data_IF_047976038914
#
_entry.id   IF_047976038914
#
_cell.length_a   1.000
_cell.length_b   1.000
_cell.length_c   1.000
_cell.angle_alpha   90.00
_cell.angle_beta   90.00
_cell.angle_gamma   90.00
#
_symmetry.space_group_name_H-M   'P 1'
#
loop_
_entity.id
_entity.type
_entity.pdbx_description
1 polymer ?
#
# COMPACT_ATOMS: atom_id res chain seq x y z
N UNK A 1 -52.63 -72.13 45.81
CA UNK A 1 -51.90 -72.90 45.21
C UNK A 1 -52.48 -72.70 43.41
N UNK A 2 -51.76 -72.54 42.88
CA UNK A 2 -52.01 -72.84 40.70
C UNK A 2 -53.51 -72.51 40.42
N UNK A 3 -52.97 -71.24 39.59
CA UNK A 3 -52.08 -70.90 38.14
C UNK A 3 -52.86 -71.36 37.28
N UNK A 4 -53.98 -70.86 36.45
CA UNK A 4 -53.45 -70.92 34.71
C UNK A 4 -54.53 -70.37 33.90
N UNK A 5 -54.24 -69.16 33.46
CA UNK A 5 -53.30 -68.74 31.98
C UNK A 5 -54.23 -69.58 31.25
N UNK A 6 -54.54 -68.67 29.97
CA UNK A 6 -53.65 -68.36 28.82
C UNK A 6 -54.77 -67.94 27.83
N UNK A 7 -54.48 -66.44 27.68
CA UNK A 7 -53.44 -65.77 26.58
C UNK A 7 -54.65 -65.89 25.23
N UNK A 8 -54.85 -64.49 24.73
CA UNK A 8 -54.17 -63.81 24.00
C UNK A 8 -54.66 -64.11 22.40
N UNK A 9 -55.11 -62.64 21.99
CA UNK A 9 -54.98 -62.15 20.34
C UNK A 9 -55.75 -61.20 20.07
N UNK A 10 -55.71 -60.16 19.94
CA UNK A 10 -54.68 -59.53 19.28
C UNK A 10 -55.11 -58.46 18.37
N UNK A 11 -56.03 -57.81 17.78
CA UNK A 11 -55.84 -57.16 16.99
C UNK A 11 -53.99 -56.50 15.86
N UNK A 12 -54.02 -56.39 14.94
CA UNK A 12 -54.51 -54.93 14.45
C UNK A 12 -54.94 -55.44 12.84
N UNK A 13 -55.61 -54.79 11.97
CA UNK A 13 -55.41 -53.38 11.53
C UNK A 13 -56.22 -53.01 9.88
N UNK A 14 -56.42 -52.22 9.63
CA UNK A 14 -55.90 -51.55 8.62
C UNK A 14 -56.83 -50.35 8.18
N UNK A 15 -56.86 -48.76 8.38
CA UNK A 15 -56.89 -47.50 7.28
C UNK A 15 -58.27 -46.83 7.65
N UNK A 16 -58.37 -45.89 8.51
CA UNK A 16 -59.14 -44.86 8.36
C UNK A 16 -57.85 -44.04 6.86
N UNK A 17 -59.18 -43.58 6.15
CA UNK A 17 -59.05 -42.38 5.29
C UNK A 17 -60.22 -41.60 5.72
N UNK A 18 -60.57 -40.70 6.53
CA UNK A 18 -59.85 -39.16 6.38
C UNK A 18 -60.42 -38.24 5.25
N UNK A 19 -61.67 -37.33 5.97
CA UNK A 19 -61.84 -36.15 5.46
C UNK A 19 -62.82 -35.65 6.30
N UNK A 20 -62.28 -34.80 7.11
CA UNK A 20 -62.20 -33.44 7.67
C UNK A 20 -62.73 -32.18 6.75
N UNK A 21 -63.48 -31.45 7.99
CA UNK A 21 -63.34 -30.38 7.62
C UNK A 21 -64.55 -29.61 8.69
N UNK A 22 -64.20 -29.03 9.80
CA UNK A 22 -63.57 -27.73 10.16
C UNK A 22 -64.52 -26.55 9.72
N UNK A 23 -65.28 -26.15 10.27
CA UNK A 23 -65.22 -24.77 10.96
C UNK A 23 -65.22 -24.40 12.20
N UNK A 24 -64.12 -23.73 13.34
CA UNK A 24 -64.14 -23.60 13.84
C UNK A 24 -64.52 -22.12 14.46
N UNK A 25 -65.06 -22.00 15.84
CA UNK A 25 -65.00 -20.85 16.32
C UNK A 25 -64.15 -20.32 16.41
N UNK A 26 -63.17 -19.78 15.64
CA UNK A 26 -62.02 -18.60 16.09
C UNK A 26 -62.54 -17.19 15.88
N UNK A 27 -62.61 -16.76 17.03
CA UNK A 27 -62.37 -15.28 16.66
C UNK A 27 -62.61 -13.50 15.68
N UNK A 28 -63.68 -13.25 15.89
CA UNK A 28 -63.51 -11.81 15.22
C UNK A 28 -64.54 -11.03 16.07
N UNK A 29 -63.64 -10.20 16.38
CA UNK A 29 -64.06 -8.69 17.33
C UNK A 29 -65.71 -8.72 17.14
N UNK A 30 -66.08 -8.14 18.51
CA UNK A 30 -67.52 -7.33 18.70
C UNK A 30 -66.47 -6.19 18.61
N UNK A 31 -66.25 -5.25 17.25
CA UNK A 31 -66.58 -4.11 17.41
C UNK A 31 -66.19 -3.91 15.48
N UNK A 32 -67.11 -2.58 15.21
CA UNK A 32 -67.76 -2.91 13.88
C UNK A 32 -68.95 -3.69 13.84
N UNK A 33 -70.09 -3.16 13.62
CA UNK A 33 -70.93 -2.25 12.33
C UNK A 33 -72.47 -1.98 12.98
N UNK A 34 -72.75 -0.53 13.74
CA UNK A 34 -73.26 0.20 13.69
C UNK A 34 -73.37 1.18 12.80
N UNK A 35 -73.85 0.68 11.43
CA UNK A 35 -73.65 1.39 10.32
C UNK A 35 -74.47 0.59 9.25
N UNK A 36 -75.69 1.94 9.40
CA UNK A 36 -76.66 1.45 7.89
C UNK A 36 -75.86 1.58 6.78
N UNK A 37 -76.23 0.23 6.12
CA UNK A 37 -75.44 0.03 5.07
C UNK A 37 -76.17 0.91 3.43
N UNK A 38 -75.92 2.41 3.98
CA UNK A 38 -76.20 3.13 2.29
C UNK A 38 -74.40 3.03 1.59
N UNK A 39 -75.05 2.12 0.80
CA UNK A 39 -74.43 2.18 -1.07
C UNK A 39 -75.52 1.62 -1.89
N UNK A 40 -75.32 2.09 -2.75
CA UNK A 40 -74.49 3.19 -4.07
C UNK A 40 -75.34 3.37 -5.32
N UNK A 41 -75.99 4.69 -4.93
CA UNK A 41 -76.81 5.48 -6.52
C UNK A 41 -75.65 5.06 -7.78
N UNK A 42 -74.82 4.15 -7.78
CA UNK A 42 -73.30 4.82 -9.05
C UNK A 42 -73.83 3.27 -9.96
N UNK A 43 -74.78 2.58 -10.58
CA UNK A 43 -74.21 1.58 -11.67
C UNK A 43 -75.58 1.87 -13.07
N UNK A 44 -76.06 2.95 -12.89
CA UNK A 44 -76.81 3.44 -14.21
C UNK A 44 -76.79 4.80 -15.09
N UNK A 45 -76.01 5.76 -15.07
CA UNK A 45 -74.96 6.36 -16.36
C UNK A 45 -74.53 5.55 -17.50
N UNK A 46 -73.78 4.46 -17.46
CA UNK A 46 -73.27 4.02 -18.37
C UNK A 46 -73.86 3.08 -19.05
N UNK A 47 -75.56 2.85 -19.15
CA UNK A 47 -76.00 2.19 -19.86
C UNK A 47 -77.05 2.99 -20.69
N UNK A 48 -77.45 4.31 -20.06
CA UNK A 48 -78.26 5.19 -20.83
C UNK A 48 -76.92 6.05 -21.83
N UNK A 49 -75.64 5.79 -21.77
CA UNK A 49 -74.71 6.26 -22.55
C UNK A 49 -74.77 5.42 -23.80
N UNK A 50 -74.59 3.91 -23.96
CA UNK A 50 -74.55 2.87 -24.68
C UNK A 50 -75.83 3.14 -25.68
N UNK A 51 -76.91 3.21 -25.50
CA UNK A 51 -77.89 3.20 -26.02
C UNK A 51 -78.19 4.47 -26.97
N UNK A 52 -77.99 5.74 -26.47
CA UNK A 52 -77.61 7.32 -27.27
C UNK A 52 -76.81 7.49 -28.02
N UNK A 53 -75.82 6.16 -28.44
CA UNK A 53 -75.02 6.80 -29.54
C UNK A 53 -75.02 6.01 -30.75
N UNK A 54 -75.84 5.34 -31.47
CA UNK A 54 -75.88 4.49 -32.26
C UNK A 54 -77.35 4.36 -33.14
N UNK A 55 -77.64 5.91 -33.55
CA UNK A 55 -78.66 6.71 -34.05
C UNK A 55 -78.06 7.57 -35.51
N UNK A 56 -76.94 7.59 -35.80
CA UNK A 56 -76.77 8.29 -36.89
C UNK A 56 -76.57 7.55 -38.63
N UNK A 57 -77.46 8.08 -39.00
CA UNK A 57 -77.88 7.84 -40.16
C UNK A 57 -78.73 6.93 -41.15
N UNK A 58 -79.91 6.91 -41.37
CA UNK A 58 -80.41 6.92 -42.80
C UNK A 58 -81.67 7.17 -43.00
N UNK A 59 -81.70 8.04 -43.75
CA UNK A 59 -83.74 8.61 -44.11
C UNK A 59 -84.53 7.88 -44.64
N UNK A 60 -85.64 7.18 -43.55
CA UNK A 60 -86.50 6.80 -44.18
C UNK A 60 -87.70 6.53 -42.91
N UNK A 61 -88.74 7.57 -42.17
CA UNK A 61 -90.06 7.29 -41.74
C UNK A 61 -90.20 6.31 -41.06
N UNK A 62 -90.52 6.71 -39.59
CA UNK A 62 -91.82 7.31 -38.57
C UNK A 62 -92.23 5.59 -38.07
N UNK A 63 -91.87 4.54 -38.43
CA UNK A 63 -92.38 3.49 -37.53
C UNK A 63 -91.17 2.94 -36.63
N UNK A 64 -89.88 3.51 -36.98
CA UNK A 64 -88.92 2.88 -36.17
C UNK A 64 -89.07 3.89 -34.75
N UNK A 65 -89.31 4.78 -34.75
CA UNK A 65 -89.21 5.87 -34.06
C UNK A 65 -90.35 5.74 -32.71
N UNK A 66 -91.68 5.65 -32.76
CA UNK A 66 -92.63 4.65 -32.17
C UNK A 66 -91.83 4.02 -31.40
N UNK A 67 -91.70 2.82 -32.24
CA UNK A 67 -90.96 1.43 -31.64
C UNK A 67 -89.93 1.86 -30.60
N UNK A 68 -89.36 2.38 -30.78
CA UNK A 68 -87.88 3.07 -29.77
C UNK A 68 -88.19 3.61 -28.34
N UNK A 69 -89.65 4.75 -28.66
CA UNK A 69 -90.12 5.24 -27.41
C UNK A 69 -91.01 4.31 -26.90
N UNK A 70 -91.59 3.15 -27.77
CA UNK A 70 -92.37 2.78 -26.72
C UNK A 70 -91.58 1.29 -25.94
N UNK A 71 -90.12 1.26 -26.30
CA UNK A 71 -89.21 0.41 -25.42
C UNK A 71 -88.67 1.21 -24.60
N UNK A 72 -88.65 1.93 -25.02
CA UNK A 72 -88.03 3.01 -23.75
C UNK A 72 -88.64 3.42 -22.76
N UNK A 73 -89.72 3.71 -22.72
CA UNK A 73 -91.15 3.69 -21.61
C UNK A 73 -91.48 1.67 -21.05
N UNK A 74 -91.23 1.34 -21.65
CA UNK A 74 -91.05 -0.82 -21.58
C UNK A 74 -90.20 -0.63 -20.45
N UNK A 75 -89.11 -0.56 -21.07
CA UNK A 75 -87.63 -0.18 -20.17
C UNK A 75 -87.37 0.07 -18.52
N UNK A 76 -88.36 1.84 -18.71
CA UNK A 76 -88.46 2.50 -17.75
C UNK A 76 -89.41 2.01 -16.88
N UNK A 77 -90.75 1.33 -16.89
CA UNK A 77 -91.40 0.74 -16.42
C UNK A 77 -90.73 -0.61 -15.69
N UNK A 78 -90.19 -1.17 -16.30
CA UNK A 78 -89.26 -2.22 -15.68
C UNK A 78 -88.36 -2.18 -15.14
N UNK A 79 -87.45 -1.14 -15.35
CA UNK A 79 -86.24 -0.69 -14.53
C UNK A 79 -87.30 0.56 -12.86
N UNK A 80 -88.60 0.76 -12.75
CA UNK A 80 -89.28 1.09 -11.83
C UNK A 80 -89.60 -0.19 -11.00
N UNK A 81 -90.23 -1.18 -11.74
CA UNK A 81 -90.67 -2.05 -11.10
C UNK A 81 -89.47 -2.62 -10.33
N UNK A 82 -87.88 -3.08 -11.27
CA UNK A 82 -87.03 -3.42 -10.89
C UNK A 82 -86.67 -2.96 -9.00
N UNK A 83 -86.68 -1.74 -9.55
CA UNK A 83 -86.21 -0.65 -8.06
C UNK A 83 -87.04 -0.99 -7.11
N UNK A 84 -88.43 -1.22 -7.29
CA UNK A 84 -89.69 -1.45 -6.29
C UNK A 84 -89.03 -2.96 -5.97
N UNK A 85 -88.89 -3.75 -6.47
CA UNK A 85 -88.85 -5.15 -6.01
C UNK A 85 -87.29 -5.46 -5.00
N UNK A 86 -86.49 -4.74 -5.73
CA UNK A 86 -85.13 -4.19 -4.83
C UNK A 86 -85.38 -3.65 -3.49
N UNK A 87 -86.35 -2.44 -3.58
CA UNK A 87 -86.53 -1.56 -2.38
C UNK A 87 -87.22 -2.72 -0.97
N UNK A 88 -88.36 -3.49 -1.94
CA UNK A 88 -88.96 -4.56 -0.97
C UNK A 88 -87.95 -5.69 -0.12
N UNK A 89 -86.81 -6.33 -1.26
CA UNK A 89 -86.05 -6.86 -1.16
C UNK A 89 -85.18 -6.81 -0.18
N UNK A 90 -84.59 -5.88 -0.17
CA UNK A 90 -83.67 -4.71 0.87
C UNK A 90 -84.34 -4.77 2.17
N UNK A 91 -85.63 -4.52 2.25
CA UNK A 91 -86.09 -4.32 3.72
C UNK A 91 -86.53 -5.62 4.42
N UNK A 92 -87.14 -6.61 3.46
CA UNK A 92 -87.65 -7.98 4.67
C UNK A 92 -86.02 -8.29 4.30
N UNK A 93 -84.59 -8.54 3.89
CA UNK A 93 -83.71 -8.59 3.93
C UNK A 93 -83.37 -7.68 5.33
N UNK A 94 -82.86 -6.70 5.56
CA UNK A 94 -82.79 -6.01 6.68
C UNK A 94 -83.67 -6.18 8.17
N UNK A 95 -84.88 -6.66 7.55
CA UNK A 95 -85.72 -7.18 8.79
C UNK A 95 -85.60 -8.63 9.15
N UNK A 96 -85.45 -9.30 8.50
CA UNK A 96 -84.44 -10.90 8.71
C UNK A 96 -83.15 -10.56 9.26
N UNK A 97 -82.49 -9.64 9.10
CA UNK A 97 -81.07 -9.19 9.88
C UNK A 97 -81.54 -9.13 11.12
N UNK A 98 -82.30 -8.33 10.97
CA UNK A 98 -82.99 -7.91 12.92
C UNK A 98 -83.58 -8.69 13.44
N UNK A 99 -84.67 -9.25 13.11
CA UNK A 99 -85.32 -10.48 13.74
C UNK A 99 -83.79 -11.87 14.27
N UNK A 100 -83.20 -11.99 13.34
CA UNK A 100 -82.01 -12.66 13.96
C UNK A 100 -81.05 -12.19 14.89
N UNK A 101 -80.70 -11.11 14.85
CA UNK A 101 -79.72 -10.78 15.95
C UNK A 101 -80.73 -10.60 17.08
N UNK A 102 -82.35 -10.24 17.16
CA UNK A 102 -83.02 -10.24 18.62
C UNK A 102 -82.72 -12.14 19.13
N UNK A 103 -82.72 -12.69 17.90
CA UNK A 103 -82.78 -14.29 18.22
C UNK A 103 -81.43 -14.24 18.54
N UNK A 104 -80.33 -14.22 18.23
CA UNK A 104 -79.07 -14.38 18.99
C UNK A 104 -79.18 -13.76 20.39
N UNK A 105 -79.97 -12.27 20.62
CA UNK A 105 -79.40 -11.59 22.06
C UNK A 105 -80.46 -12.22 22.87
N UNK A 106 -81.70 -12.74 22.32
CA UNK A 106 -82.90 -13.38 23.73
C UNK A 106 -81.75 -15.07 23.81
N UNK A 107 -80.84 -15.84 22.69
CA UNK A 107 -80.42 -17.06 23.22
C UNK A 107 -79.38 -16.73 23.65
N UNK A 108 -78.54 -15.80 24.14
CA UNK A 108 -77.76 -15.12 25.26
C UNK A 108 -78.00 -14.96 26.64
N UNK A 109 -79.13 -14.12 26.57
CA UNK A 109 -79.81 -13.95 27.54
C UNK A 109 -80.15 -15.52 28.27
N UNK A 110 -81.05 -16.44 27.61
CA UNK A 110 -80.92 -17.49 28.15
C UNK A 110 -80.15 -18.41 28.70
N UNK A 111 -79.21 -18.49 27.75
CA UNK A 111 -77.41 -19.04 28.40
C UNK A 111 -77.18 -18.48 29.43
N UNK A 112 -77.46 -17.47 29.99
CA UNK A 112 -76.96 -16.27 30.97
C UNK A 112 -77.91 -17.01 32.47
N UNK A 113 -78.82 -17.68 32.03
CA UNK A 113 -79.91 -17.93 33.13
C UNK A 113 -79.92 -19.16 33.36
N UNK A 114 -79.35 -19.78 31.97
CA UNK A 114 -79.52 -21.52 32.59
C UNK A 114 -78.20 -22.05 32.22
N UNK A 115 -77.35 -21.36 32.40
CA UNK A 115 -75.55 -21.64 32.47
C UNK A 115 -75.12 -22.50 31.00
N UNK A 116 -74.19 -22.54 30.70
CA UNK A 116 -73.47 -22.60 29.92
C UNK A 116 -73.46 -24.04 29.13
N UNK A 117 -74.02 -24.64 30.09
CA UNK A 117 -73.60 -26.12 29.40
C UNK A 117 -75.26 -26.98 29.47
N UNK A 118 -76.07 -26.04 29.10
CA UNK A 118 -77.02 -26.58 29.22
C UNK A 118 -78.10 -26.26 27.61
N UNK A 119 -78.04 -27.29 26.78
CA UNK A 119 -78.22 -26.91 25.42
C UNK A 119 -80.51 -27.39 25.16
N UNK A 120 -80.98 -26.43 24.38
CA UNK A 120 -82.25 -26.06 24.20
C UNK A 120 -82.83 -27.49 24.34
N UNK A 121 -82.50 -27.86 23.47
CA UNK A 121 -82.56 -29.67 23.43
C UNK A 121 -82.85 -30.63 24.65
N UNK A 122 -81.79 -30.25 25.21
CA UNK A 122 -81.79 -30.90 26.81
C UNK A 122 -82.99 -30.50 27.97
N UNK A 123 -83.57 -29.54 27.40
CA UNK A 123 -84.67 -28.70 28.52
C UNK A 123 -85.59 -29.59 28.11
N UNK A 124 -85.72 -29.63 26.55
CA UNK A 124 -86.95 -29.81 25.88
C UNK A 124 -87.31 -31.60 26.28
N UNK A 125 -86.28 -32.47 26.44
CA UNK A 125 -86.81 -33.47 27.14
C UNK A 125 -86.80 -34.22 28.58
N UNK A 126 -86.76 -32.97 29.61
CA UNK A 126 -86.49 -33.23 30.63
C UNK A 126 -87.87 -31.74 30.90
N UNK A 127 -88.92 -31.49 30.64
CA UNK A 127 -89.61 -30.53 31.14
C UNK A 127 -90.14 -30.74 32.75
N UNK A 128 -89.48 -29.71 33.43
CA UNK A 128 -89.67 -29.30 34.74
C UNK A 128 -88.59 -29.89 35.99
N UNK A 129 -87.22 -30.32 35.46
CA UNK A 129 -86.32 -30.56 36.31
C UNK A 129 -85.56 -29.84 36.71
N UNK A 130 -85.37 -29.12 35.86
CA UNK A 130 -84.20 -28.10 35.55
C UNK A 130 -84.58 -26.47 36.72
N UNK A 131 -83.01 -26.01 37.44
CA UNK A 131 -82.98 -25.25 38.25
C UNK A 131 -82.35 -24.15 37.92
N UNK A 132 -83.05 -22.88 38.12
CA UNK A 132 -82.46 -21.69 37.17
C UNK A 132 -80.41 -21.31 38.18
N UNK A 133 -79.78 -20.92 36.97
CA UNK A 133 -78.42 -20.45 37.91
C UNK A 133 -78.77 -19.63 38.98
N UNK A 134 -79.73 -18.68 39.00
CA UNK A 134 -80.09 -17.61 40.02
C UNK A 134 -80.07 -18.54 41.03
N UNK A 135 -81.38 -19.75 40.84
CA UNK A 135 -81.91 -20.16 42.24
C UNK A 135 -80.34 -21.15 42.58
N UNK A 136 -79.74 -21.50 41.90
CA UNK A 136 -78.88 -22.86 42.37
C UNK A 136 -77.43 -21.09 42.92
N UNK A 137 -77.33 -20.45 42.80
CA UNK A 137 -77.11 -19.15 43.05
C UNK A 137 -76.87 -19.20 44.93
N UNK A 138 -78.47 -18.71 44.55
CA UNK A 138 -78.95 -18.95 46.31
C UNK A 138 -79.11 -19.93 46.86
N UNK A 139 -79.40 -21.16 46.59
CA UNK A 139 -79.51 -21.98 47.65
C UNK A 139 -77.70 -22.46 47.92
N UNK A 140 -76.65 -22.60 47.16
CA UNK A 140 -75.61 -22.05 47.61
C UNK A 140 -74.82 -21.41 48.29
N UNK A 141 -75.09 -19.93 48.03
CA UNK A 141 -75.27 -19.03 49.23
C UNK A 141 -75.99 -18.60 50.32
N UNK A 142 -76.88 -19.64 50.39
CA UNK A 142 -77.59 -19.85 51.69
C UNK A 142 -76.21 -21.28 52.50
N UNK A 143 -76.58 -22.32 51.39
CA UNK A 143 -75.43 -22.98 52.14
C UNK A 143 -74.10 -22.79 52.62
N UNK A 144 -73.88 -21.87 51.90
CA UNK A 144 -72.35 -21.11 52.24
C UNK A 144 -72.53 -20.46 53.83
N UNK A 145 -73.83 -19.68 54.16
CA UNK A 145 -73.94 -18.89 55.35
C UNK A 145 -74.07 -19.87 56.37
N UNK A 146 -75.25 -20.80 56.08
CA UNK A 146 -75.28 -21.61 57.48
C UNK A 146 -73.81 -22.45 57.58
N UNK A 147 -72.88 -23.05 56.51
CA UNK A 147 -71.84 -23.59 57.23
C UNK A 147 -70.97 -22.10 58.04
N UNK A 148 -70.72 -20.89 57.35
CA UNK A 148 -69.94 -20.25 58.41
C UNK A 148 -70.67 -20.01 59.51
N UNK A 149 -71.38 -20.07 59.92
CA UNK A 149 -71.80 -20.09 61.12
C UNK A 149 -71.98 -21.24 61.94
N UNK A 150 -72.08 -22.38 61.18
CA UNK A 150 -71.25 -23.71 62.17
C UNK A 150 -69.90 -23.63 62.21
N UNK A 151 -69.01 -22.92 61.37
CA UNK A 151 -67.79 -23.17 61.49
C UNK A 151 -67.45 -21.71 63.03
N UNK A 152 -67.88 -20.94 62.68
CA UNK A 152 -67.89 -19.74 63.32
C UNK A 152 -67.88 -19.92 64.95
N UNK A 153 -69.10 -21.05 65.33
CA UNK A 153 -69.52 -21.42 66.51
C UNK A 153 -67.94 -22.44 66.70
N UNK A 154 -67.48 -23.24 66.13
CA UNK A 154 -66.77 -24.37 66.34
C UNK A 154 -65.17 -23.58 66.64
N UNK A 155 -65.00 -22.75 65.99
CA UNK A 155 -63.46 -21.76 66.36
C UNK A 155 -62.87 -21.28 67.58
N UNK A 156 -63.82 -20.68 68.38
CA UNK A 156 -63.46 -19.76 69.07
C UNK A 156 -62.69 -20.02 70.21
N UNK A 157 -62.71 -21.60 70.70
CA UNK A 157 -62.50 -21.86 72.01
C UNK A 157 -60.54 -22.48 72.19
N UNK A 158 -60.52 -23.35 71.52
CA UNK A 158 -59.62 -24.57 70.53
C UNK A 158 -58.44 -23.38 70.13
N UNK A 159 -59.27 -22.81 69.38
CA UNK A 159 -58.04 -22.35 67.81
C UNK A 159 -57.00 -20.90 68.80
N UNK A 160 -57.45 -20.17 69.79
CA UNK A 160 -56.84 -19.18 70.27
C UNK A 160 -55.38 -19.35 70.89
N UNK A 161 -55.48 -20.49 71.51
CA UNK A 161 -53.90 -21.07 72.23
C UNK A 161 -53.04 -21.75 70.87
N UNK A 162 -53.97 -22.41 70.53
CA UNK A 162 -53.12 -22.46 68.87
C UNK A 162 -52.34 -21.30 68.04
N UNK A 163 -53.91 -20.65 67.60
CA UNK A 163 -53.34 -19.44 67.14
C UNK A 163 -52.28 -18.82 67.55
N UNK A 164 -52.23 -18.47 69.03
CA UNK A 164 -50.77 -17.52 69.26
C UNK A 164 -49.64 -17.87 69.27
N UNK A 165 -49.48 -19.38 69.14
CA UNK A 165 -48.13 -20.04 69.33
C UNK A 165 -48.09 -20.14 67.76
N UNK A 166 -48.71 -20.36 67.00
CA UNK A 166 -48.40 -20.42 65.17
C UNK A 166 -48.49 -18.96 65.15
N UNK A 167 -48.50 -17.96 65.30
CA UNK A 167 -48.51 -16.18 64.93
C UNK A 167 -46.89 -16.11 66.00
N UNK A 168 -46.74 -16.36 67.09
CA UNK A 168 -45.52 -16.26 67.35
C UNK A 168 -44.40 -16.66 66.60
N UNK A 169 -44.60 -18.02 66.35
CA UNK A 169 -43.55 -18.70 65.23
C UNK A 169 -43.72 -17.86 63.99
N UNK A 170 -44.59 -17.97 63.17
CA UNK A 170 -44.52 -16.63 62.00
C UNK A 170 -44.14 -15.70 61.77
N UNK A 171 -44.25 -15.14 63.18
CA UNK A 171 -43.49 -13.72 63.19
C UNK A 171 -41.94 -13.83 63.64
N UNK A 172 -41.56 -14.62 64.30
CA UNK A 172 -39.66 -15.58 64.29
C UNK A 172 -39.41 -15.57 62.95
N UNK A 173 -40.20 -16.46 61.90
CA UNK A 173 -39.96 -16.56 60.63
C UNK A 173 -39.95 -15.59 59.53
N UNK A 174 -40.64 -14.49 59.88
CA UNK A 174 -40.57 -13.56 58.93
C UNK A 174 -39.49 -12.47 59.47
N UNK A 175 -39.66 -12.46 60.52
CA UNK A 175 -38.26 -11.43 61.15
C UNK A 175 -36.87 -12.03 60.51
N UNK A 176 -36.47 -13.73 60.49
CA UNK A 176 -35.86 -14.18 59.95
C UNK A 176 -35.56 -13.98 58.23
N UNK A 177 -36.96 -14.09 57.82
CA UNK A 177 -36.71 -14.02 56.02
C UNK A 177 -35.93 -12.56 56.11
N UNK A 178 -36.56 -11.34 56.53
CA UNK A 178 -36.34 -10.04 56.28
C UNK A 178 -34.95 -10.10 56.92
N UNK A 179 -34.54 -10.57 57.94
CA UNK A 179 -32.43 -10.06 58.14
C UNK A 179 -32.15 -10.77 57.14
N UNK A 180 -31.97 -12.30 56.74
CA UNK A 180 -31.87 -13.18 55.14
C UNK A 180 -31.41 -11.97 53.94
N UNK A 181 -32.65 -11.47 53.87
CA UNK A 181 -33.03 -10.71 52.52
C UNK A 181 -31.93 -9.09 52.61
N UNK A 182 -32.35 -8.71 54.03
CA UNK A 182 -31.47 -7.35 54.47
C UNK A 182 -29.72 -7.59 53.80
N UNK A 183 -29.16 -9.05 54.52
CA UNK A 183 -27.98 -9.39 54.79
C UNK A 183 -27.82 -9.73 53.24
N UNK A 184 -28.81 -10.37 52.04
CA UNK A 184 -28.25 -10.81 50.75
C UNK A 184 -27.78 -8.86 50.03
N UNK A 185 -29.03 -8.22 50.35
CA UNK A 185 -29.28 -7.18 49.54
C UNK A 185 -28.00 -6.18 50.16
N UNK A 186 -27.39 -6.30 51.54
CA UNK A 186 -25.94 -5.56 51.80
C UNK A 186 -24.89 -6.25 50.72
N UNK A 187 -24.97 -7.42 50.78
CA UNK A 187 -23.96 -8.35 49.88
C UNK A 187 -23.96 -8.02 48.82
N UNK A 188 -24.93 -7.87 48.01
CA UNK A 188 -25.30 -7.80 46.37
C UNK A 188 -25.04 -5.97 46.79
N UNK A 189 -25.34 -5.56 47.23
CA UNK A 189 -24.46 -3.41 47.00
C UNK A 189 -22.91 -3.79 47.31
N UNK A 190 -22.35 -4.52 48.33
CA UNK A 190 -20.85 -4.91 48.38
C UNK A 190 -20.38 -5.20 47.10
N UNK A 191 -20.56 -6.17 46.79
CA UNK A 191 -20.31 -7.16 45.27
C UNK A 191 -20.45 -5.66 44.27
N UNK A 192 -21.43 -5.03 44.41
CA UNK A 192 -21.54 -4.22 43.14
C UNK A 192 -20.67 -3.02 42.63
N UNK A 193 -20.40 -2.74 43.74
CA UNK A 193 -19.45 -1.28 44.55
C UNK A 193 -18.55 -1.91 44.39
N UNK A 194 -17.80 -3.56 44.55
CA UNK A 194 -16.71 -3.82 44.38
C UNK A 194 -16.19 -4.30 42.66
N UNK A 195 -17.28 -4.52 41.81
CA UNK A 195 -17.00 -4.59 40.70
C UNK A 195 -17.21 -3.01 39.73
N UNK A 196 -17.83 -2.24 40.74
CA UNK A 196 -17.81 -0.55 39.68
C UNK A 196 -15.96 -0.10 40.02
N UNK A 197 -15.29 -0.68 41.27
CA UNK A 197 -14.10 0.23 41.27
C UNK A 197 -13.51 -1.12 40.55
N UNK A 198 -13.13 -2.33 40.74
CA UNK A 198 -12.58 -3.09 39.73
C UNK A 198 -12.84 -2.96 38.21
N UNK A 199 -13.97 -2.48 37.78
CA UNK A 199 -14.39 -1.75 35.91
C UNK A 199 -13.56 -0.34 35.92
N UNK A 200 -13.31 0.28 36.93
CA UNK A 200 -12.59 1.88 37.49
C UNK A 200 -11.47 1.79 37.05
N UNK A 201 -10.62 0.59 37.78
CA UNK A 201 -9.45 -0.01 37.92
C UNK A 201 -8.81 -0.12 36.38
N UNK A 202 -9.74 -1.37 35.52
CA UNK A 202 -9.56 -1.67 34.64
C UNK A 202 -9.76 -0.67 33.28
N UNK A 203 -10.40 0.09 33.20
CA UNK A 203 -10.31 1.39 32.45
C UNK A 203 -9.23 2.10 32.38
N UNK A 204 -8.36 2.57 33.61
CA UNK A 204 -7.44 3.00 33.65
C UNK A 204 -5.61 2.48 33.37
N UNK A 205 -5.95 0.90 33.29
CA UNK A 205 -5.32 -0.02 32.89
C UNK A 205 -5.80 0.14 31.03
N UNK A 206 -6.33 -0.01 30.83
CA UNK A 206 -7.16 -0.01 29.03
C UNK A 206 -6.32 1.64 28.85
N UNK A 207 -6.72 2.22 29.38
CA UNK A 207 -6.10 3.91 28.62
C UNK A 207 -4.46 4.15 28.64
N UNK A 208 -3.59 3.62 29.60
CA UNK A 208 -2.61 3.43 30.00
C UNK A 208 -1.75 2.64 29.45
N UNK A 209 -2.27 1.24 28.47
CA UNK A 209 -1.75 0.67 27.13
C UNK A 209 -2.15 1.16 26.23
N UNK A 210 -3.19 2.33 25.97
CA UNK A 210 -3.60 2.51 24.80
C UNK A 210 -2.51 4.17 24.63
N UNK A 211 -2.02 4.40 25.25
CA UNK A 211 -1.11 5.21 25.58
C UNK A 211 0.33 5.01 24.96
N UNK A 212 0.60 3.81 25.51
CA UNK A 212 1.59 3.23 25.31
C UNK A 212 2.18 2.66 23.99
N UNK A 213 0.95 2.16 23.64
CA UNK A 213 0.28 1.67 22.29
C UNK A 213 0.72 3.47 21.33
N UNK A 214 0.19 3.84 21.35
CA UNK A 214 0.60 5.23 20.46
C UNK A 214 2.27 5.76 20.65
N UNK A 215 2.60 5.72 21.54
CA UNK A 215 4.25 6.28 21.91
C UNK A 215 5.46 4.80 21.22
N UNK A 216 4.96 3.56 21.12
CA UNK A 216 5.57 2.48 20.04
C UNK A 216 5.11 2.65 18.73
N UNK A 217 4.27 3.13 18.69
CA UNK A 217 3.58 3.37 17.11
C UNK A 217 4.62 4.69 16.28
N UNK A 218 4.88 5.76 17.77
CA UNK A 218 5.68 6.93 16.50
C UNK A 218 7.06 6.72 16.77
N UNK A 219 7.39 6.30 17.83
CA UNK A 219 8.80 5.45 18.04
C UNK A 219 9.43 4.69 16.49
N UNK A 220 8.15 3.70 16.17
CA UNK A 220 8.11 2.40 15.14
C UNK A 220 8.47 3.37 13.87
N UNK A 221 7.46 4.60 13.79
CA UNK A 221 7.40 5.39 12.63
C UNK A 221 8.81 6.05 12.66
N UNK A 222 9.02 6.58 13.19
CA UNK A 222 10.37 7.53 13.79
C UNK A 222 11.63 6.18 13.26
N UNK A 223 11.58 4.85 13.20
CA UNK A 223 12.35 4.82 13.24
C UNK A 223 12.90 3.91 11.72
N UNK A 224 11.47 3.91 11.08
CA UNK A 224 11.46 3.73 9.66
C UNK A 224 12.05 4.64 8.94
N UNK A 225 11.57 6.20 9.61
CA UNK A 225 12.05 7.42 8.58
C UNK A 225 13.66 7.61 8.67
N UNK A 226 14.34 7.17 9.63
CA UNK A 226 15.70 6.81 9.75
C UNK A 226 16.26 6.04 9.07
N UNK A 227 15.57 4.56 9.16
CA UNK A 227 16.06 3.75 8.05
C UNK A 227 16.36 3.92 6.85
N UNK A 228 15.13 5.12 5.99
CA UNK A 228 15.10 5.41 5.19
C UNK A 228 16.67 6.74 4.51
N UNK A 229 16.66 7.48 5.81
CA UNK A 229 17.59 8.53 5.58
C UNK A 229 18.87 7.62 5.51
N UNK A 230 19.14 6.87 6.35
CA UNK A 230 20.50 5.90 5.80
C UNK A 230 20.58 5.19 5.00
N UNK A 231 19.81 4.67 4.17
CA UNK A 231 19.40 3.98 3.42
C UNK A 231 19.69 5.25 2.22
N UNK A 232 19.32 6.21 1.96
CA UNK A 232 19.41 6.90 1.14
C UNK A 232 21.05 7.78 1.50
N UNK A 233 21.61 7.83 2.24
CA UNK A 233 23.10 8.13 2.50
C UNK A 233 23.89 6.90 1.94
N UNK A 234 23.38 5.54 2.14
CA UNK A 234 24.04 4.55 1.98
C UNK A 234 24.13 4.16 0.07
N UNK A 235 23.08 4.65 -0.07
CA UNK A 235 23.04 5.03 -1.79
C UNK A 235 24.24 5.85 -2.68
N UNK A 236 24.25 7.47 -1.56
CA UNK A 236 25.11 8.34 -1.97
C UNK A 236 26.50 7.88 -1.89
N UNK A 237 26.86 7.20 -0.59
CA UNK A 237 27.96 6.35 -0.76
C UNK A 237 28.28 5.30 -1.21
N UNK A 238 27.51 4.31 -1.97
CA UNK A 238 27.83 3.49 -3.08
C UNK A 238 28.02 4.13 -4.17
N UNK A 239 27.32 5.23 -4.76
CA UNK A 239 27.67 6.23 -6.03
C UNK A 239 28.77 6.80 -5.50
N UNK A 240 29.47 7.17 -4.52
CA UNK A 240 30.51 7.92 -4.56
C UNK A 240 31.86 7.02 -4.97
N UNK A 241 31.90 5.53 -4.17
CA UNK A 241 32.93 4.55 -3.99
C UNK A 241 32.72 4.17 -5.68
N UNK A 242 31.24 4.06 -6.15
CA UNK A 242 31.52 3.76 -7.87
C UNK A 242 32.27 4.41 -9.09
N UNK A 243 32.08 6.04 -8.56
CA UNK A 243 32.89 6.66 -9.39
C UNK A 243 34.50 7.09 -9.16
N UNK A 244 34.91 7.09 -7.75
CA UNK A 244 36.12 6.56 -7.44
C UNK A 244 36.73 5.78 -7.71
N UNK A 245 36.13 4.20 -7.97
CA UNK A 245 36.93 3.05 -8.45
C UNK A 245 36.68 3.29 -9.71
N UNK A 246 35.86 3.90 -10.49
CA UNK A 246 35.97 3.98 -11.68
C UNK A 246 37.24 5.07 -12.31
N UNK A 247 37.36 5.77 -11.36
CA UNK A 247 38.40 6.87 -11.58
C UNK A 247 39.89 6.12 -11.41
N UNK A 248 39.67 5.23 -10.70
CA UNK A 248 41.11 4.65 -10.60
C UNK A 248 41.17 3.43 -11.67
N UNK A 249 40.02 2.58 -12.17
CA UNK A 249 40.03 1.82 -13.26
C UNK A 249 40.93 2.46 -14.53
N UNK A 250 40.46 4.20 -14.83
CA UNK A 250 40.60 4.65 -15.45
C UNK A 250 42.37 5.34 -15.63
N UNK A 251 43.03 5.36 -14.33
CA UNK A 251 44.34 5.18 -14.16
C UNK A 251 44.96 4.11 -14.41
N UNK A 252 44.55 3.27 -13.60
CA UNK A 252 45.18 2.09 -14.33
C UNK A 252 45.20 1.45 -15.64
N UNK A 253 44.11 1.81 -16.20
CA UNK A 253 44.19 1.41 -17.76
C UNK A 253 45.47 2.42 -18.71
N UNK A 254 45.30 3.61 -18.05
CA UNK A 254 46.27 4.53 -18.60
C UNK A 254 48.19 4.19 -18.21
N UNK A 255 47.94 3.80 -16.90
CA UNK A 255 49.16 3.03 -16.93
C UNK A 255 49.47 2.00 -17.43
N UNK A 256 48.80 0.96 -17.58
CA UNK A 256 49.33 -0.11 -18.37
C UNK A 256 49.54 0.03 -20.15
N UNK A 257 48.87 0.80 -20.43
CA UNK A 257 48.90 1.72 -22.19
C UNK A 257 50.68 2.23 -22.21
N UNK A 258 50.82 3.42 -21.22
CA UNK A 258 51.85 3.77 -21.20
C UNK A 258 52.99 2.81 -20.95
N UNK A 259 52.55 1.84 -19.76
CA UNK A 259 54.08 0.59 -20.01
C UNK A 259 54.12 -0.90 -21.36
N UNK A 260 52.90 -0.62 -21.51
CA UNK A 260 52.96 -1.50 -23.22
C UNK A 260 53.77 -0.78 -24.38
N UNK A 261 53.49 0.77 -24.25
CA UNK A 261 53.78 1.46 -25.18
C UNK A 261 55.39 1.43 -25.12
N UNK A 262 55.98 1.54 -23.60
CA UNK A 262 57.27 1.64 -23.18
C UNK A 262 58.01 0.29 -23.99
N UNK A 263 57.51 -0.85 -23.05
CA UNK A 263 58.10 -2.06 -23.76
C UNK A 263 57.98 -2.26 -25.24
N UNK A 264 57.23 -1.82 -25.90
CA UNK A 264 57.13 -1.72 -28.12
C UNK A 264 58.71 -1.09 -28.00
N UNK A 265 58.82 0.24 -27.68
CA UNK A 265 59.64 1.09 -27.72
C UNK A 265 60.93 0.69 -27.32
N UNK A 266 61.24 -0.44 -25.83
CA UNK A 266 62.08 -0.85 -25.52
C UNK A 266 62.91 -1.88 -26.48
N UNK A 267 61.54 -2.74 -27.17
CA UNK A 267 62.19 -3.75 -27.91
C UNK A 267 62.39 -3.61 -29.40
N UNK A 268 62.07 -2.23 -30.12
CA UNK A 268 62.62 -1.76 -31.12
C UNK A 268 63.88 -1.43 -30.84
N UNK A 269 64.26 -0.39 -30.14
CA UNK A 269 65.48 0.03 -29.76
C UNK A 269 66.22 -1.06 -29.64
N UNK A 270 65.94 -2.06 -28.89
CA UNK A 270 66.86 -3.05 -28.52
C UNK A 270 67.10 -4.23 -29.95
N UNK A 271 66.20 -4.16 -30.38
CA UNK A 271 66.15 -4.65 -32.09
C UNK A 271 67.05 -4.29 -33.11
N UNK A 272 66.98 -2.65 -33.01
CA UNK A 272 68.08 -1.61 -33.93
C UNK A 272 69.83 -2.27 -32.96
N UNK A 273 69.45 -1.96 -31.69
CA UNK A 273 70.76 -2.16 -31.09
C UNK A 273 71.36 -3.42 -31.42
N UNK A 274 71.14 -4.14 -31.59
CA UNK A 274 71.38 -5.90 -32.08
C UNK A 274 71.56 -5.73 -33.90
N UNK A 275 71.14 -5.02 -34.57
CA UNK A 275 71.10 -5.23 -36.29
C UNK A 275 72.74 -4.08 -35.67
N UNK A 276 72.79 -2.78 -35.40
CA UNK A 276 74.02 -1.76 -35.35
C UNK A 276 75.39 -2.86 -34.92
N UNK A 277 75.05 -4.05 -33.89
CA UNK A 277 75.65 -4.73 -32.87
C UNK A 277 76.65 -5.36 -34.08
N UNK A 278 75.41 -6.10 -34.84
CA UNK A 278 76.23 -6.69 -35.96
C UNK A 278 77.15 -6.09 -37.07
N UNK A 279 76.69 -4.65 -37.29
CA UNK A 279 77.17 -4.31 -38.32
C UNK A 279 78.52 -3.63 -38.07
N UNK A 280 78.89 -3.41 -36.81
CA UNK A 280 80.30 -3.22 -36.31
C UNK A 280 80.99 -3.92 -36.34
N UNK A 281 80.25 -5.42 -35.78
CA UNK A 281 81.42 -6.94 -35.86
C UNK A 281 81.75 -7.15 -37.23
N UNK A 282 80.93 -6.92 -38.08
CA UNK A 282 81.37 -7.27 -39.43
C UNK A 282 82.18 -5.65 -40.30
N UNK A 283 82.02 -4.62 -39.85
CA UNK A 283 83.21 -4.24 -40.23
C UNK A 283 84.29 -3.89 -39.20
N UNK A 284 84.34 -4.76 -38.13
CA UNK A 284 85.41 -4.82 -37.01
C UNK A 284 86.50 -5.81 -37.84
N UNK A 285 85.68 -7.29 -38.90
CA UNK A 285 86.11 -7.91 -39.58
C UNK A 285 87.09 -7.37 -40.48
N UNK A 286 86.35 -6.31 -41.30
CA UNK A 286 86.73 -6.41 -42.42
C UNK A 286 87.70 -5.35 -41.92
N UNK A 287 88.21 -4.45 -41.27
CA UNK A 287 89.15 -4.03 -41.11
C UNK A 287 90.36 -4.62 -40.47
N UNK A 288 89.91 -5.65 -39.97
CA UNK A 288 91.36 -6.90 -39.39
C UNK A 288 91.32 -7.49 -40.27
N UNK A 289 90.72 -7.80 -41.75
CA UNK A 289 91.57 -8.24 -42.72
C UNK A 289 91.99 -7.14 -43.71
N UNK A 290 91.89 -6.40 -43.56
CA UNK A 290 92.23 -5.57 -44.27
C UNK A 290 94.10 -4.99 -43.62
N UNK A 291 93.73 -4.74 -42.73
CA UNK A 291 95.29 -4.49 -41.92
C UNK A 291 96.03 -5.97 -41.66
N UNK A 292 95.74 -6.71 -41.90
CA UNK A 292 96.56 -8.27 -42.27
C UNK A 292 97.31 -8.12 -43.88
N UNK A 293 96.65 -7.33 -44.94
CA UNK A 293 97.03 -6.92 -46.02
C UNK A 293 97.30 -6.06 -46.16
N UNK A 294 97.79 -4.97 -45.12
CA UNK A 294 98.74 -3.99 -45.27
C UNK A 294 100.21 -4.71 -44.99
N UNK A 295 99.98 -5.05 -43.43
CA UNK A 295 101.07 -5.86 -42.67
C UNK A 295 101.65 -6.97 -43.69
N UNK A 296 101.06 -7.87 -44.54
CA UNK A 296 101.66 -8.82 -45.47
C UNK A 296 102.41 -7.68 -46.73
N UNK A 297 101.47 -6.76 -47.13
CA UNK A 297 102.18 -5.89 -47.86
C UNK A 297 103.59 -5.24 -47.39
N UNK A 298 103.75 -4.31 -46.36
CA UNK A 298 104.53 -3.85 -45.53
C UNK A 298 106.21 -4.88 -45.41
N UNK A 299 105.39 -6.40 -45.25
CA UNK A 299 106.26 -6.93 -45.04
C UNK A 299 107.05 -7.21 -46.16
N UNK A 300 106.20 -7.36 -47.49
CA UNK A 300 106.65 -7.46 -48.65
C UNK A 300 107.64 -6.45 -49.29
N UNK A 301 107.50 -5.06 -49.05
CA UNK A 301 107.82 -3.65 -49.42
C UNK A 301 109.55 -3.90 -48.28
N UNK A 302 109.50 -4.34 -47.37
CA UNK A 302 110.70 -4.56 -46.48
C UNK A 302 111.62 -5.46 -47.24
N UNK A 303 111.20 -6.58 -47.22
CA UNK A 303 111.90 -7.59 -48.00
C UNK A 303 112.59 -7.02 -49.07
N UNK A 304 111.52 -6.76 -50.23
CA UNK A 304 111.75 -5.85 -51.82
C UNK A 304 113.28 -4.75 -51.47
N UNK A 305 112.73 -3.81 -49.86
CA UNK A 305 114.02 -3.00 -49.59
C UNK A 305 115.29 -3.16 -49.51
N UNK A 306 115.23 -4.31 -48.64
CA UNK A 306 116.54 -5.48 -48.28
C UNK A 306 117.27 -5.75 -49.25
N UNK A 307 116.55 -6.50 -50.29
CA UNK A 307 116.99 -7.24 -51.56
C UNK A 307 117.75 -5.82 -52.48
N UNK A 308 117.38 -4.93 -52.99
CA UNK A 308 117.30 -3.65 -53.71
C UNK A 308 118.72 -2.79 -53.17
N UNK A 309 118.77 -3.21 -51.51
CA UNK A 309 120.22 -2.16 -51.09
C UNK A 309 121.49 -3.70 -51.04
N UNK A 310 121.02 -4.44 -50.91
CA UNK A 310 121.99 -5.72 -51.28
C UNK A 310 122.68 -5.82 -52.75
N UNK A 311 121.89 -5.05 -53.88
CA UNK A 311 122.40 -4.88 -54.88
C UNK A 311 123.34 -3.83 -55.41
N UNK A 312 123.93 -2.77 -54.45
CA UNK A 312 124.04 -1.96 -54.46
C UNK A 312 125.52 -1.60 -53.89
N UNK A 313 126.68 -1.57 -54.88
CA UNK A 313 128.56 -1.52 -54.04
C UNK A 313 128.21 0.22 -54.25
N UNK A 314 128.66 0.87 -52.59
CA UNK A 314 129.35 2.27 -52.20
C UNK A 314 129.74 2.83 -53.28
N UNK A 315 129.91 3.67 -54.15
CA UNK A 315 131.04 5.11 -53.66
C UNK A 315 130.21 6.50 -54.47
N UNK A 316 130.32 7.75 -54.34
CA UNK A 316 129.61 8.83 -53.92
C UNK A 316 130.26 9.73 -54.73
N UNK A 317 128.78 10.49 -54.64
CA UNK A 317 129.26 11.65 -54.68
C UNK A 317 128.11 13.17 -54.43
N UNK A 318 128.89 13.63 -53.16
CA UNK A 318 128.05 14.43 -52.47
C UNK A 318 127.34 15.68 -53.41
N UNK A 319 126.48 16.18 -52.72
CA UNK A 319 125.92 17.62 -52.87
C UNK A 319 124.70 17.51 -52.28
N UNK A 320 124.86 17.92 -50.95
CA UNK A 320 124.27 19.02 -49.74
C UNK A 320 123.41 19.87 -50.76
N UNK A 321 122.09 20.48 -49.97
CA UNK A 321 121.66 20.57 -48.71
C UNK A 321 120.64 21.59 -48.55
N UNK A 322 119.50 21.16 -47.75
CA UNK A 322 118.93 22.14 -47.33
C UNK A 322 117.74 22.69 -48.38
N UNK A 323 116.41 22.65 -47.73
CA UNK A 323 115.57 23.97 -47.64
C UNK A 323 114.06 23.87 -47.97
N UNK A 324 113.40 23.37 -47.22
CA UNK A 324 111.44 23.33 -47.13
C UNK A 324 111.28 24.71 -47.78
N UNK A 325 109.94 24.76 -48.70
CA UNK A 325 108.59 25.57 -48.49
C UNK A 325 108.21 24.65 -49.83
N UNK A 326 107.49 23.92 -49.31
CA UNK A 326 106.63 23.19 -50.52
C UNK A 326 105.21 24.12 -50.40
N UNK A 327 105.22 25.91 -51.23
CA UNK A 327 104.34 26.17 -51.38
C UNK A 327 103.43 25.40 -52.54
N UNK A 328 102.06 24.36 -51.79
CA UNK A 328 101.36 24.02 -52.75
C UNK A 328 101.00 24.79 -53.29
N UNK A 329 100.91 24.50 -54.94
CA UNK A 329 100.16 24.42 -55.27
C UNK A 329 98.85 24.86 -55.71
N UNK A 330 98.25 26.11 -55.74
CA UNK A 330 96.59 26.32 -56.05
C UNK A 330 96.19 25.62 -56.99
N UNK A 331 95.26 24.23 -56.26
CA UNK A 331 95.04 23.30 -57.41
C UNK A 331 93.44 23.96 -58.06
N UNK A 332 93.29 24.17 -59.21
CA UNK A 332 91.71 24.42 -59.10
C UNK A 332 90.59 23.83 -58.94
N UNK A 333 90.65 22.71 -58.26
CA UNK A 333 89.78 21.70 -58.10
C UNK A 333 88.82 21.68 -57.13
N UNK A 334 90.07 23.00 -55.62
CA UNK A 334 89.47 23.35 -54.50
C UNK A 334 87.95 24.22 -55.10
N UNK A 335 87.94 25.05 -55.66
CA UNK A 335 86.77 25.36 -56.20
C UNK A 335 85.25 24.63 -56.07
N UNK A 336 85.19 23.37 -56.10
CA UNK A 336 83.89 22.60 -56.12
C UNK A 336 83.89 22.22 -54.24
N UNK A 337 84.91 22.01 -53.57
CA UNK A 337 84.81 22.47 -52.20
C UNK A 337 83.91 22.94 -51.86
N UNK A 338 84.21 24.01 -51.84
CA UNK A 338 83.21 25.56 -51.15
C UNK A 338 81.89 26.10 -51.91
N UNK A 339 81.63 24.98 -53.07
CA UNK A 339 80.76 25.31 -53.69
C UNK A 339 79.54 23.91 -52.88
N UNK A 340 80.29 22.79 -52.82
CA UNK A 340 79.85 21.58 -52.12
C UNK A 340 78.99 22.37 -50.54
N UNK A 341 79.99 22.74 -50.01
CA UNK A 341 79.87 23.32 -49.01
C UNK A 341 79.02 24.70 -48.09
N UNK A 342 79.53 25.66 -49.93
CA UNK A 342 77.83 26.41 -49.70
C UNK A 342 76.71 25.99 -49.70
N UNK A 343 76.32 25.03 -50.51
CA UNK A 343 74.94 24.18 -50.96
C UNK A 343 74.42 23.55 -49.52
N UNK A 344 75.55 22.51 -49.03
CA UNK A 344 74.89 22.14 -47.75
C UNK A 344 74.90 23.50 -46.40
N UNK A 345 75.76 24.28 -46.49
CA UNK A 345 75.11 25.59 -45.20
C UNK A 345 73.82 26.20 -45.70
N UNK A 346 73.44 25.88 -47.05
CA UNK A 346 72.38 26.68 -47.71
C UNK A 346 71.10 26.22 -47.02
N UNK A 347 71.23 24.25 -47.38
CA UNK A 347 70.47 23.34 -47.14
C UNK A 347 69.99 23.54 -45.15
N UNK A 348 71.24 23.89 -44.96
CA UNK A 348 70.94 23.73 -43.35
C UNK A 348 70.21 25.34 -42.80
N UNK A 349 70.49 26.04 -43.42
CA UNK A 349 69.71 27.39 -43.43
C UNK A 349 68.25 27.08 -43.28
N UNK A 350 68.00 26.55 -44.69
CA UNK A 350 66.82 26.70 -44.91
C UNK A 350 65.58 25.79 -43.72
N UNK A 351 66.72 24.75 -43.94
CA UNK A 351 66.18 23.72 -42.42
C UNK A 351 65.81 24.44 -41.55
N UNK A 352 66.97 25.28 -41.01
CA UNK A 352 66.49 26.07 -39.47
C UNK A 352 65.77 27.53 -40.04
N UNK A 353 65.05 27.72 -40.89
CA UNK A 353 64.35 28.63 -41.17
C UNK A 353 63.16 28.04 -41.23
N UNK A 354 62.78 26.45 -41.63
CA UNK A 354 62.16 26.11 -41.25
C UNK A 354 61.17 25.60 -39.73
N UNK A 355 61.96 25.84 -39.20
CA UNK A 355 62.35 25.20 -37.46
C UNK A 355 61.66 26.36 -37.02
N UNK A 356 62.57 27.29 -37.47
CA UNK A 356 62.01 28.80 -37.12
C UNK A 356 60.16 29.08 -36.75
N UNK A 357 60.01 28.78 -38.24
CA UNK A 357 58.44 29.25 -38.85
C UNK A 357 57.66 28.33 -37.49
N UNK A 358 58.09 26.87 -37.60
CA UNK A 358 56.85 25.76 -36.90
C UNK A 358 56.85 26.26 -35.35
N UNK A 359 58.66 26.67 -34.80
CA UNK A 359 58.08 27.34 -33.53
C UNK A 359 57.18 28.59 -32.96
N UNK A 360 57.07 29.07 -34.20
CA UNK A 360 56.74 30.54 -34.41
C UNK A 360 55.62 30.35 -34.31
N UNK A 361 55.08 29.40 -35.06
CA UNK A 361 52.96 28.79 -35.22
C UNK A 361 53.00 28.31 -33.94
N UNK A 362 53.72 27.38 -32.91
CA UNK A 362 53.50 26.93 -31.95
C UNK A 362 53.34 27.83 -31.19
N UNK A 363 54.62 28.92 -30.54
CA UNK A 363 54.13 30.19 -29.82
C UNK A 363 53.36 30.69 -30.29
N UNK A 364 52.51 31.14 -31.51
CA UNK A 364 51.48 31.79 -31.37
C UNK A 364 49.89 31.14 -31.23
N UNK A 365 49.94 29.79 -31.18
CA UNK A 365 49.19 28.72 -30.63
C UNK A 365 49.22 29.16 -29.08
N UNK A 366 50.34 28.71 -28.71
CA UNK A 366 50.34 28.91 -27.20
C UNK A 366 49.57 30.19 -26.56
N UNK A 367 49.87 31.38 -27.08
CA UNK A 367 49.37 32.42 -26.90
C UNK A 367 48.33 32.62 -27.29
N UNK A 368 47.67 31.91 -28.29
CA UNK A 368 46.29 32.12 -28.59
C UNK A 368 45.60 31.13 -27.46
N UNK A 369 45.91 30.20 -27.19
CA UNK A 369 45.34 28.98 -26.21
C UNK A 369 45.12 29.95 -24.57
N UNK A 370 46.37 31.10 -24.14
CA UNK A 370 46.83 31.35 -22.79
C UNK A 370 45.78 32.58 -23.05
N UNK A 371 45.27 33.36 -24.76
CA UNK A 371 44.01 34.30 -24.39
C UNK A 371 43.14 33.60 -23.88
N UNK A 372 42.62 32.68 -24.51
CA UNK A 372 41.51 32.16 -24.46
C UNK A 372 40.81 31.64 -22.90
N UNK A 373 42.25 31.24 -22.62
CA UNK A 373 42.26 31.08 -21.08
C UNK A 373 42.11 31.82 -19.92
N UNK A 374 42.38 33.17 -20.47
CA UNK A 374 42.53 34.46 -19.65
C UNK A 374 41.07 34.88 -19.52
N UNK A 375 40.41 34.73 -20.95
CA UNK A 375 38.74 35.40 -21.20
C UNK A 375 37.58 34.41 -20.65
N UNK A 376 38.20 32.95 -20.50
CA UNK A 376 37.69 32.16 -20.19
C UNK A 376 37.84 31.30 -18.39
N UNK A 377 38.05 32.37 -18.02
CA UNK A 377 38.57 32.63 -16.41
C UNK A 377 38.05 33.31 -15.32
N UNK A 378 37.37 34.68 -16.11
CA UNK A 378 37.01 35.74 -15.95
C UNK A 378 35.50 35.96 -16.19
N UNK A 379 34.38 35.18 -16.71
CA UNK A 379 33.10 34.71 -16.71
C UNK A 379 32.58 33.47 -16.20
N UNK A 380 31.59 34.13 -14.99
CA UNK A 380 31.15 32.93 -14.66
C UNK A 380 30.73 33.50 -13.22
N UNK A 381 30.12 34.68 -13.15
CA UNK A 381 29.64 35.16 -11.55
C UNK A 381 28.21 36.18 -11.80
N UNK A 382 27.41 36.24 -11.52
CA UNK A 382 25.84 37.74 -11.91
C UNK A 382 26.35 37.60 -9.96
N UNK A 383 26.46 38.55 -10.06
CA UNK A 383 25.33 39.51 -8.93
C UNK A 383 26.08 40.97 -8.96
N UNK A 384 25.32 41.64 -9.54
CA UNK A 384 25.29 43.25 -8.55
C UNK A 384 25.72 44.49 -9.00
N UNK A 385 25.28 45.14 -9.39
CA UNK A 385 25.15 46.62 -9.92
C UNK A 385 26.14 47.22 -9.26
N UNK A 386 26.38 48.84 -10.51
CA UNK A 386 26.67 50.28 -10.22
C UNK A 386 28.02 50.67 -10.54
N UNK A 387 28.28 51.67 -11.68
CA UNK A 387 28.89 53.03 -11.54
C UNK A 387 30.13 53.17 -11.75
N UNK A 388 30.61 53.76 -12.81
CA UNK A 388 31.11 54.68 -13.09
C UNK A 388 32.63 54.71 -13.43
N UNK A 389 33.43 55.23 -14.78
CA UNK A 389 34.66 56.03 -14.73
C UNK A 389 35.95 55.10 -14.83
N UNK A 390 36.83 55.58 -15.32
CA UNK A 390 37.33 56.83 -16.96
C UNK A 390 38.48 55.82 -17.33
N UNK A 391 38.86 56.79 -18.29
CA UNK A 391 40.30 56.80 -18.96
C UNK A 391 41.59 56.21 -18.77
N UNK A 392 42.25 55.82 -19.85
CA UNK A 392 44.04 56.05 -20.43
C UNK A 392 44.72 55.82 -19.63
N UNK A 393 46.04 54.92 -20.22
CA UNK A 393 46.98 55.57 -20.66
C UNK A 393 48.22 54.46 -21.32
N UNK A 394 48.55 54.92 -21.96
CA UNK A 394 50.12 54.46 -22.44
C UNK A 394 50.89 54.20 -21.55
N UNK A 395 52.25 53.35 -21.70
CA UNK A 395 53.78 53.82 -20.78
C UNK A 395 54.16 52.73 -21.18
N UNK A 396 55.39 52.20 -21.38
CA UNK A 396 56.45 51.62 -21.45
C UNK A 396 57.44 51.55 -19.60
N UNK A 397 57.94 50.30 -19.19
CA UNK A 397 58.92 50.12 -18.38
C UNK A 397 59.68 48.58 -18.66
N UNK A 398 61.46 49.45 -18.38
CA UNK A 398 62.20 48.23 -18.41
C UNK A 398 63.11 48.55 -16.65
N UNK A 399 63.42 46.67 -16.54
CA UNK A 399 64.42 46.70 -14.86
C UNK A 399 64.63 44.96 -14.90
N UNK A 400 65.00 44.48 -15.61
CA UNK A 400 66.97 43.99 -14.93
C UNK A 400 66.56 43.88 -13.42
N UNK A 401 67.35 42.72 -13.64
CA UNK A 401 67.96 42.35 -11.87
C UNK A 401 66.78 41.40 -11.41
N UNK A 402 67.50 40.21 -10.16
CA UNK A 402 68.51 39.53 -9.58
C UNK A 402 68.28 37.92 -10.08
N UNK A 403 69.66 37.13 -10.11
CA UNK A 403 69.83 36.15 -10.25
C UNK A 403 70.40 35.88 -8.29
N UNK A 404 69.66 35.20 -7.52
CA UNK A 404 70.36 34.52 -6.06
C UNK A 404 70.05 33.42 -6.09
N UNK A 405 71.00 32.29 -5.87
CA UNK A 405 70.96 31.02 -5.60
C UNK A 405 71.24 31.06 -3.85
N UNK A 406 70.91 29.60 -3.83
CA UNK A 406 71.76 29.62 -2.23
C UNK A 406 70.55 27.99 -1.85
N UNK A 407 71.10 27.27 -0.95
CA UNK A 407 70.43 25.65 -1.27
C UNK A 407 70.01 24.94 -0.15
N UNK A 408 69.03 23.96 -0.39
CA UNK A 408 68.88 22.54 0.45
C UNK A 408 68.65 22.59 1.68
N UNK A 409 67.54 22.17 2.42
CA UNK A 409 67.57 21.42 3.31
C UNK A 409 66.09 20.17 3.12
N UNK A 410 66.79 18.92 3.48
CA UNK A 410 65.82 17.85 3.88
C UNK A 410 65.22 18.05 4.79
N UNK A 411 64.29 17.45 5.25
CA UNK A 411 63.52 17.11 6.61
C UNK A 411 62.22 15.83 6.26
N UNK A 412 62.30 14.77 6.79
CA UNK A 412 61.01 13.77 6.69
C UNK A 412 60.32 14.22 7.64
N UNK A 413 58.87 14.16 7.76
CA UNK A 413 57.92 13.53 8.41
C UNK A 413 56.72 12.75 7.65
N UNK A 414 56.37 11.95 8.44
CA UNK A 414 55.25 10.90 8.37
C UNK A 414 53.65 11.19 9.23
N UNK A 415 52.69 11.22 8.95
CA UNK A 415 51.37 11.02 9.82
C UNK A 415 51.47 10.54 10.62
N UNK A 416 51.30 10.66 12.11
CA UNK A 416 51.10 9.39 13.32
C UNK A 416 49.52 8.82 12.32
N UNK A 417 49.48 7.66 13.21
CA UNK A 417 47.86 7.13 13.16
C UNK A 417 47.12 7.91 14.45
N UNK A 418 46.03 7.74 14.32
CA UNK A 418 44.89 8.28 15.25
C UNK A 418 44.68 6.84 16.26
N UNK A 419 44.93 6.84 17.07
CA UNK A 419 44.14 6.04 18.24
C UNK A 419 42.92 6.54 18.63
N UNK A 420 42.10 5.70 18.11
CA UNK A 420 40.56 5.88 18.72
C UNK A 420 40.67 4.79 20.30
N UNK A 421 40.01 5.83 21.62
CA UNK A 421 39.93 4.88 22.82
C UNK A 421 38.25 4.40 22.90
N UNK A 422 38.51 3.35 23.45
CA UNK A 422 37.17 2.54 23.68
C UNK A 422 35.92 2.98 23.92
N UNK A 423 35.45 2.66 23.85
CA UNK A 423 33.73 2.38 24.63
C UNK A 423 33.25 1.24 25.38
N UNK A 424 33.30 0.67 26.82
CA UNK A 424 33.06 -0.38 27.27
C UNK A 424 32.09 0.23 28.74
N UNK A 425 30.97 0.58 28.30
CA UNK A 425 29.89 0.78 29.31
C UNK A 425 29.17 -0.26 29.75
N UNK A 426 29.80 -1.60 30.15
CA UNK A 426 29.41 -2.60 31.08
C UNK A 426 27.25 -2.13 31.42
N UNK A 427 26.53 -2.25 31.20
CA UNK A 427 24.97 -2.69 31.75
C UNK A 427 24.59 -3.73 32.59
N UNK A 428 24.94 -3.53 33.96
CA UNK A 428 24.40 -4.53 34.85
C UNK A 428 23.12 -5.12 35.15
N UNK A 429 22.96 -6.48 34.71
CA UNK A 429 22.29 -7.33 35.05
C UNK A 429 21.93 -8.13 36.26
N UNK A 430 21.43 -7.61 37.31
CA UNK A 430 21.20 -8.46 38.45
C UNK A 430 19.21 -8.28 38.64
N UNK A 431 18.59 -8.99 38.56
CA UNK A 431 17.33 -8.91 39.20
C UNK A 431 16.44 -10.48 38.63
N UNK A 432 16.99 -11.74 38.73
CA UNK A 432 16.07 -12.52 38.67
C UNK A 432 15.60 -12.68 40.44
N UNK A 433 14.47 -12.14 40.66
CA UNK A 433 13.73 -12.70 42.15
C UNK A 433 12.51 -13.83 41.73
N UNK A 434 12.60 -14.87 42.48
CA UNK A 434 11.51 -15.90 42.84
C UNK A 434 10.11 -15.51 42.87
N UNK A 435 9.13 -15.73 42.34
CA UNK A 435 7.77 -16.01 42.11
C UNK A 435 6.81 -16.38 41.38
N UNK A 436 6.67 -17.77 41.18
CA UNK A 436 5.13 -18.54 41.15
C UNK A 436 5.48 -20.09 41.00
#
# INVERSE_FOLDING_TARGET
MSKNKVKKKGKPERLELSYEDDFSCENLREEEVSAPLVFSEELTPEIHRVISQDLAGTEDKSEFRADVYSRDEEVKILQDKLNQVNSKYHKCQNTCLSLRHELNKTQKLLRSEVGDNVTISSLLNHPGGWKGRAEQIQQLQQKLSELHQRLGEKSEKSARNSAISLERRNSYRTKSIERDRKTQMENLSRELRQMEIALESNKKKLEAARARIKVLENETSDSKRNIIILNDRKIHDDQLIEALNGQLRAVEDRFRERDSDSKCKIDKISHECSIMKNEVQSSRLQIEQLRKKISERETEIHALRLDRVSQVNPNPRESNVFGCSSEAAINPQDSNEYVVLGLAAEAERERLVEVVAVLNRRLDKERADADHLSIGTTGGGEFGCESSTSDSTTGENRRLIEVQTTPREYQKDFPRFSQGEDKHSAFNLNNLNTKK
#
